data_IF_848316706275
#
_entry.id   IF_848316706275
#
_cell.length_a   1.000
_cell.length_b   1.000
_cell.length_c   1.000
_cell.angle_alpha   90.00
_cell.angle_beta   90.00
_cell.angle_gamma   90.00
#
_symmetry.space_group_name_H-M   'P 1'
#
loop_
_entity.id
_entity.type
_entity.pdbx_description
1 polymer ?
#
# COMPACT_ATOMS: atom_id res chain seq x y z
N UNK A 1 -22.60 -12.71 41.24
CA UNK A 1 -22.84 -12.39 40.04
C UNK A 1 -22.26 -12.89 38.79
N UNK A 2 -22.85 -13.60 37.73
CA UNK A 2 -21.89 -14.26 36.93
C UNK A 2 -21.73 -13.01 35.55
N UNK A 3 -20.59 -12.87 35.07
CA UNK A 3 -20.20 -11.76 33.94
C UNK A 3 -20.88 -12.51 33.20
N UNK A 4 -22.10 -11.59 31.93
CA UNK A 4 -22.58 -11.95 30.75
C UNK A 4 -21.30 -12.30 29.64
N UNK A 5 -20.44 -13.14 29.34
CA UNK A 5 -19.49 -12.99 28.52
C UNK A 5 -19.74 -12.79 27.12
N UNK A 6 -21.01 -13.91 26.80
CA UNK A 6 -21.87 -13.52 25.21
C UNK A 6 -22.51 -12.36 25.19
N UNK A 7 -22.76 -11.83 25.67
CA UNK A 7 -23.09 -10.58 25.34
C UNK A 7 -21.96 -9.59 25.46
N UNK A 8 -21.03 -9.87 26.24
CA UNK A 8 -20.02 -8.71 26.47
C UNK A 8 -19.09 -8.91 25.15
N UNK A 9 -18.76 -9.91 24.57
CA UNK A 9 -18.14 -10.64 23.38
C UNK A 9 -18.90 -9.91 22.06
N UNK A 10 -20.38 -9.64 22.22
CA UNK A 10 -21.27 -9.64 21.09
C UNK A 10 -20.98 -7.91 20.91
N UNK A 11 -20.87 -7.48 22.14
CA UNK A 11 -20.72 -5.70 22.23
C UNK A 11 -19.56 -5.43 21.80
N UNK A 12 -18.40 -6.16 22.27
CA UNK A 12 -16.82 -5.96 21.78
C UNK A 12 -16.48 -5.90 20.58
N UNK A 13 -16.91 -7.04 19.69
CA UNK A 13 -17.09 -7.48 18.50
C UNK A 13 -17.39 -5.72 17.92
N UNK A 14 -18.49 -5.35 18.28
CA UNK A 14 -19.58 -4.26 17.50
C UNK A 14 -18.56 -2.88 17.55
N UNK A 15 -17.49 -3.03 18.52
CA UNK A 15 -16.92 -1.86 18.39
C UNK A 15 -17.40 -0.08 18.66
N UNK A 16 -18.58 -0.16 18.83
CA UNK A 16 -19.54 0.77 19.32
C UNK A 16 -19.64 1.54 20.22
N UNK A 17 -18.48 1.12 21.56
CA UNK A 17 -18.61 1.24 23.08
C UNK A 17 -17.23 0.87 23.10
N UNK A 18 -16.19 2.01 23.84
CA UNK A 18 -14.52 1.44 24.02
C UNK A 18 -14.74 0.29 25.43
N UNK A 19 -13.46 0.12 25.60
CA UNK A 19 -13.53 -1.40 26.57
C UNK A 19 -13.74 -0.51 28.00
N UNK A 20 -13.63 0.53 28.15
CA UNK A 20 -13.66 1.18 29.44
C UNK A 20 -15.64 1.26 29.83
N UNK A 21 -16.22 1.47 28.85
CA UNK A 21 -17.89 1.77 29.05
C UNK A 21 -18.25 0.12 28.96
N UNK A 22 -17.86 -0.55 27.87
CA UNK A 22 -18.13 -2.09 28.31
C UNK A 22 -18.06 -2.59 29.64
N UNK A 23 -16.45 -2.24 30.64
CA UNK A 23 -16.04 -2.77 31.56
C UNK A 23 -17.32 -2.08 32.64
N UNK A 24 -17.91 -0.69 32.59
CA UNK A 24 -18.70 -0.17 33.21
C UNK A 24 -20.33 -0.96 33.45
N UNK A 25 -20.58 -1.40 32.00
CA UNK A 25 -21.64 -1.94 31.84
C UNK A 25 -22.18 -3.05 32.29
N UNK A 26 -21.10 -4.05 32.30
CA UNK A 26 -20.72 -5.68 32.67
C UNK A 26 -20.74 -5.56 34.05
N UNK A 27 -20.00 -4.77 34.51
CA UNK A 27 -19.73 -4.72 35.96
C UNK A 27 -18.37 -5.20 36.10
N UNK A 28 -17.68 -5.04 35.28
CA UNK A 28 -16.06 -5.61 35.68
C UNK A 28 -15.02 -4.72 34.96
N UNK A 29 -13.74 -5.18 35.54
CA UNK A 29 -12.26 -4.42 34.78
C UNK A 29 -12.22 -4.29 33.23
N UNK A 30 -11.69 -3.43 32.57
CA UNK A 30 -11.40 -3.28 31.33
C UNK A 30 -10.62 -4.51 31.02
N UNK A 31 -8.94 -4.41 31.96
CA UNK A 31 -7.87 -5.52 31.75
C UNK A 31 -8.40 -6.34 31.92
N UNK A 32 -9.32 -7.25 32.54
CA UNK A 32 -10.24 -8.75 32.50
C UNK A 32 -11.07 -8.83 31.42
N UNK A 33 -11.41 -8.22 30.08
CA UNK A 33 -11.94 -8.27 28.81
C UNK A 33 -10.67 -8.02 28.13
N UNK A 34 -9.76 -7.17 28.25
CA UNK A 34 -8.71 -7.02 27.15
C UNK A 34 -8.08 -8.26 27.12
N UNK A 35 -7.65 -9.01 28.54
CA UNK A 35 -6.99 -10.37 28.55
C UNK A 35 -7.62 -11.51 28.03
N UNK A 36 -9.07 -11.65 28.23
CA UNK A 36 -9.73 -12.67 27.94
C UNK A 36 -9.76 -12.28 26.19
N UNK A 37 -10.38 -11.22 25.66
CA UNK A 37 -10.62 -10.88 23.99
C UNK A 37 -8.72 -11.30 23.63
N UNK A 38 -8.05 -11.18 24.00
CA UNK A 38 -6.56 -11.85 23.81
C UNK A 38 -6.62 -13.23 23.82
N UNK A 39 -7.13 -14.11 24.73
CA UNK A 39 -6.97 -15.06 24.93
C UNK A 39 -7.98 -16.03 23.88
N UNK A 40 -9.03 -14.91 23.99
CA UNK A 40 -10.16 -16.47 23.13
C UNK A 40 -10.21 -15.27 21.92
N UNK A 41 -9.24 -14.52 21.11
CA UNK A 41 -9.39 -13.87 19.68
C UNK A 41 -10.25 -12.78 19.13
N UNK A 42 -10.60 -12.40 20.40
CA UNK A 42 -11.84 -11.51 19.69
C UNK A 42 -11.02 -10.38 19.46
N UNK A 43 -12.11 -9.65 17.73
CA UNK A 43 -11.84 -8.56 17.32
C UNK A 43 -12.52 -7.76 16.87
N UNK A 44 -12.74 -6.70 17.29
CA UNK A 44 -13.61 -5.15 16.66
C UNK A 44 -13.57 -4.89 15.31
N UNK A 45 -14.67 -5.38 14.77
CA UNK A 45 -15.34 -4.94 13.72
C UNK A 45 -14.66 -3.42 13.29
N UNK A 46 -13.79 -3.41 12.12
CA UNK A 46 -12.85 -2.50 11.87
C UNK A 46 -11.65 -2.34 12.66
N UNK A 47 -11.56 -2.87 13.72
CA UNK A 47 -9.94 -2.86 14.32
C UNK A 47 -8.63 -3.56 13.61
N UNK A 48 -9.05 -4.35 12.96
CA UNK A 48 -8.51 -5.31 12.13
C UNK A 48 -7.78 -4.52 10.55
N UNK A 49 -9.62 -3.89 9.69
CA UNK A 49 -8.93 -3.09 9.19
C UNK A 49 -8.25 -1.98 8.72
N UNK A 50 -8.55 -1.07 9.96
CA UNK A 50 -7.55 0.08 10.52
C UNK A 50 -5.78 -0.53 10.46
N UNK A 51 -5.85 -1.08 11.21
CA UNK A 51 -4.28 -1.69 11.54
C UNK A 51 -3.94 -2.34 10.08
N UNK A 52 -4.81 -3.03 9.34
CA UNK A 52 -4.08 -3.36 7.86
C UNK A 52 -3.69 -2.15 7.37
N UNK A 53 -4.98 -1.05 7.15
CA UNK A 53 -4.87 0.48 6.68
C UNK A 53 -3.41 1.28 6.97
N UNK A 54 -3.11 1.34 8.12
CA UNK A 54 -2.03 1.85 8.60
C UNK A 54 -0.68 1.00 8.48
N UNK A 55 -1.09 -0.06 8.42
CA UNK A 55 0.83 -0.71 7.44
C UNK A 55 0.90 -1.10 6.53
N UNK A 56 -0.30 -0.89 5.51
CA UNK A 56 -0.75 -0.31 3.88
C UNK A 56 0.20 1.01 4.30
N UNK A 57 -0.26 2.19 4.47
CA UNK A 57 0.45 3.39 4.17
C UNK A 57 1.80 3.23 4.69
N UNK A 58 2.16 2.89 5.69
CA UNK A 58 3.75 2.58 6.27
C UNK A 58 4.59 1.88 5.10
N UNK A 59 3.82 0.90 4.27
CA UNK A 59 4.79 0.12 3.38
C UNK A 59 4.45 1.48 2.19
N UNK A 60 3.21 1.81 1.68
CA UNK A 60 3.37 2.73 0.57
C UNK A 60 4.56 3.92 0.86
N UNK A 61 4.55 4.37 2.14
CA UNK A 61 5.59 5.17 2.35
C UNK A 61 6.81 5.26 2.25
N UNK A 62 7.58 3.52 2.43
CA UNK A 62 8.99 3.27 2.56
C UNK A 62 9.15 3.00 1.32
N UNK A 63 7.86 2.65 0.27
CA UNK A 63 8.12 1.92 -1.15
C UNK A 63 8.27 3.81 -1.76
N UNK A 64 7.68 5.05 -1.48
CA UNK A 64 8.06 5.93 -1.76
C UNK A 64 9.33 6.66 -1.81
N UNK A 65 9.99 6.06 -0.88
CA UNK A 65 11.19 6.76 0.05
C UNK A 65 12.37 6.02 -1.30
N UNK A 66 11.88 4.48 -1.33
CA UNK A 66 13.19 4.08 -1.95
C UNK A 66 13.21 4.53 -3.24
N UNK A 67 11.64 4.52 -4.04
CA UNK A 67 11.88 4.65 -5.23
C UNK A 67 12.21 6.42 -5.17
N UNK A 68 11.93 7.33 -4.52
CA UNK A 68 12.63 8.72 -4.49
C UNK A 68 14.27 8.85 -4.76
N UNK A 69 14.84 7.37 -3.93
CA UNK A 69 16.31 7.25 -3.94
C UNK A 69 17.04 7.21 -5.32
N UNK A 70 16.14 5.82 -5.66
CA UNK A 70 16.91 5.64 -7.55
C UNK A 70 16.11 6.31 -8.61
N UNK A 71 14.95 6.88 -7.95
CA UNK A 71 15.08 8.46 -9.27
C UNK A 71 16.48 9.34 -9.16
N UNK A 72 16.82 9.69 -8.04
CA UNK A 72 17.90 10.57 -7.29
C UNK A 72 19.13 10.07 -8.26
N UNK A 73 19.60 9.06 -7.83
CA UNK A 73 20.63 8.00 -8.17
C UNK A 73 20.63 7.96 -10.12
N UNK A 74 19.52 7.64 -10.48
CA UNK A 74 19.06 7.86 -12.07
C UNK A 74 19.42 9.51 -12.81
N UNK A 75 19.17 10.10 -11.91
CA UNK A 75 19.49 11.11 -12.91
C UNK A 75 20.72 11.96 -12.35
N UNK A 76 21.58 11.55 -10.78
CA UNK A 76 22.96 12.15 -10.92
C UNK A 76 24.10 11.31 -12.08
N UNK A 77 23.28 9.70 -12.39
CA UNK A 77 24.09 9.15 -13.12
C UNK A 77 24.15 9.58 -14.86
N UNK A 78 22.65 10.11 -15.27
CA UNK A 78 22.66 10.56 -16.76
C UNK A 78 23.26 12.03 -16.49
N UNK A 79 23.47 12.78 -15.84
CA UNK A 79 24.10 14.25 -15.61
C UNK A 79 25.34 14.22 -15.87
N UNK A 80 25.81 12.87 -15.28
CA UNK A 80 27.22 12.51 -15.12
C UNK A 80 27.69 11.91 -15.96
N UNK A 81 27.27 11.43 -16.81
CA UNK A 81 27.08 9.87 -18.19
C UNK A 81 28.09 9.06 -17.53
N UNK A 82 27.61 8.53 -16.08
CA UNK A 82 28.05 7.49 -15.34
C UNK A 82 27.24 6.40 -15.69
N UNK A 83 27.31 5.34 -16.65
CA UNK A 83 26.90 4.37 -17.18
C UNK A 83 26.88 3.23 -16.07
N UNK A 84 27.66 3.24 -15.09
CA UNK A 84 27.84 2.43 -13.87
C UNK A 84 26.96 2.77 -12.82
N UNK A 85 26.80 4.08 -12.23
CA UNK A 85 25.86 4.53 -11.49
C UNK A 85 24.20 4.09 -12.33
N UNK A 86 24.62 4.35 -13.50
CA UNK A 86 22.81 4.13 -14.17
C UNK A 86 22.43 2.28 -14.80
N UNK A 87 23.32 1.76 -14.61
CA UNK A 87 23.23 0.44 -14.25
C UNK A 87 22.68 -0.09 -13.01
N UNK A 88 23.54 0.13 -11.70
CA UNK A 88 23.30 0.61 -10.41
C UNK A 88 22.09 0.35 -10.22
N UNK A 89 21.26 1.81 -10.73
CA UNK A 89 20.24 2.42 -10.66
C UNK A 89 19.21 1.53 -10.86
N UNK A 90 19.04 1.06 -12.47
CA UNK A 90 18.41 0.27 -13.12
C UNK A 90 18.47 -1.09 -12.30
N UNK A 91 19.08 -1.83 -11.95
CA UNK A 91 19.18 -2.96 -11.08
C UNK A 91 18.39 -3.11 -10.27
N UNK A 92 18.76 -1.55 -8.62
CA UNK A 92 17.83 -1.19 -8.20
C UNK A 92 16.38 -0.94 -8.24
N UNK A 93 16.32 -0.62 -9.40
CA UNK A 93 14.74 -0.17 -9.69
C UNK A 93 13.54 -1.70 -9.65
N UNK A 94 14.87 -2.23 -10.67
CA UNK A 94 13.77 -3.64 -10.99
C UNK A 94 13.82 -5.07 -9.97
N UNK A 95 14.42 -4.60 -8.80
CA UNK A 95 14.41 -5.29 -7.14
C UNK A 95 13.36 -4.67 -6.50
N UNK A 96 13.34 -3.35 -6.38
CA UNK A 96 11.69 -2.60 -5.89
C UNK A 96 10.88 -3.35 -6.38
N UNK A 97 10.63 -3.33 -7.84
CA UNK A 97 9.66 -3.62 -8.43
C UNK A 97 8.82 -4.76 -7.91
N UNK A 98 10.07 -6.21 -7.84
CA UNK A 98 10.01 -7.44 -7.65
C UNK A 98 9.23 -7.30 -6.41
N UNK A 99 9.81 -6.94 -5.63
CA UNK A 99 9.60 -6.65 -3.63
C UNK A 99 8.22 -6.06 -3.68
N UNK A 100 7.84 -5.21 -4.09
CA UNK A 100 6.32 -4.52 -4.52
C UNK A 100 5.27 -5.42 -4.70
N UNK A 101 5.73 -6.63 -5.99
CA UNK A 101 4.69 -7.21 -6.39
C UNK A 101 4.65 -8.05 -5.57
N UNK A 102 5.74 -9.03 -4.82
CA UNK A 102 5.52 -10.20 -3.82
C UNK A 102 5.12 -9.77 -2.76
N UNK A 103 4.23 -8.55 -2.36
CA UNK A 103 3.64 -8.04 -1.26
C UNK A 103 3.02 -7.68 -1.63
N UNK A 104 2.37 -7.27 -2.81
CA UNK A 104 1.36 -7.71 -3.35
C UNK A 104 0.66 -8.04 -3.45
N UNK A 105 1.03 -9.60 -3.89
CA UNK A 105 0.96 -10.80 -4.09
C UNK A 105 0.25 -11.74 -2.27
N UNK A 106 1.50 -11.59 -1.95
CA UNK A 106 1.43 -11.78 -0.36
C UNK A 106 0.20 -11.27 0.59
N UNK A 107 -0.25 -10.19 0.09
CA UNK A 107 -1.55 -9.32 0.60
C UNK A 107 -2.91 -9.65 -0.11
N UNK A 108 -2.88 -10.43 -1.00
CA UNK A 108 -3.96 -10.64 -1.97
C UNK A 108 -4.52 -9.38 -2.98
N UNK A 109 -3.61 -8.47 -2.74
CA UNK A 109 -3.70 -7.57 -3.68
C UNK A 109 -3.47 -7.33 -4.80
N UNK A 110 -3.81 -8.12 -5.88
CA UNK A 110 -3.87 -8.50 -7.54
C UNK A 110 -4.49 -7.67 -8.34
N UNK A 111 -3.95 -7.49 -9.24
CA UNK A 111 -4.27 -6.43 -10.59
C UNK A 111 -5.52 -6.55 -10.64
N UNK A 112 -6.46 -7.92 -10.52
CA UNK A 112 -7.72 -7.69 -10.78
C UNK A 112 -8.84 -6.98 -10.08
N UNK A 113 -8.08 -6.02 -9.32
CA UNK A 113 -9.14 -4.87 -8.82
C UNK A 113 -8.29 -3.63 -9.52
N UNK A 114 -7.63 -3.56 -10.54
CA UNK A 114 -7.48 -2.12 -11.37
C UNK A 114 -7.77 -2.93 -12.34
N UNK A 115 -8.74 -2.73 -12.71
CA UNK A 115 -9.49 -2.61 -14.78
C UNK A 115 -9.07 -1.44 -14.72
N UNK A 116 -7.73 -1.60 -15.60
CA UNK A 116 -7.26 -0.48 -15.99
C UNK A 116 -7.81 -0.47 -17.52
N UNK A 117 -8.55 0.06 -17.85
CA UNK A 117 -8.98 0.29 -18.96
C UNK A 117 -8.36 0.26 -20.30
N UNK A 118 -8.01 -1.19 -21.03
CA UNK A 118 -7.17 -1.12 -21.63
C UNK A 118 -7.48 0.05 -23.06
N UNK A 119 -8.27 0.67 -23.13
CA UNK A 119 -8.58 1.79 -24.26
C UNK A 119 -7.86 3.15 -23.39
N UNK A 120 -7.76 3.29 -22.34
CA UNK A 120 -7.04 4.54 -21.76
C UNK A 120 -5.65 4.31 -22.33
N UNK A 121 -4.54 3.50 -21.70
CA UNK A 121 -3.45 2.74 -21.85
C UNK A 121 -3.54 2.86 -23.74
N UNK A 122 -4.23 2.36 -24.79
CA UNK A 122 -3.96 2.94 -25.93
C UNK A 122 -4.05 4.09 -26.38
N UNK A 123 -4.76 4.74 -25.73
CA UNK A 123 -5.04 5.87 -26.07
C UNK A 123 -3.38 7.09 -25.80
N UNK A 124 -2.94 6.53 -24.26
CA UNK A 124 -1.57 7.30 -23.81
C UNK A 124 -0.44 6.84 -25.06
N UNK A 125 -0.61 5.66 -25.43
CA UNK A 125 0.64 4.88 -26.48
C UNK A 125 0.49 5.56 -27.82
N UNK A 126 -1.10 5.81 -28.48
CA UNK A 126 -0.67 6.73 -29.36
C UNK A 126 -0.92 8.05 -29.61
N UNK A 127 -1.25 8.77 -28.66
CA UNK A 127 -0.71 10.39 -28.45
C UNK A 127 0.32 10.29 -28.04
N UNK A 128 1.75 9.55 -27.88
CA UNK A 128 3.15 9.27 -27.46
C UNK A 128 3.83 8.93 -29.26
N UNK A 129 2.79 8.05 -29.85
CA UNK A 129 3.26 8.12 -31.36
C UNK A 129 3.31 9.44 -31.76
N UNK A 130 1.92 10.14 -31.69
CA UNK A 130 1.51 11.11 -33.09
C UNK A 130 2.89 12.66 -32.50
N UNK A 131 3.18 12.45 -31.07
CA UNK A 131 4.06 13.56 -30.66
C UNK A 131 5.81 13.17 -31.05
N UNK A 132 6.16 11.66 -31.39
CA UNK A 132 7.09 11.36 -31.55
C UNK A 132 7.35 11.56 -33.30
N UNK A 133 6.14 11.19 -33.95
CA UNK A 133 5.91 11.36 -35.37
C UNK A 133 6.10 13.05 -35.73
N UNK A 134 5.87 13.56 -34.92
CA UNK A 134 6.13 15.30 -35.61
C UNK A 134 6.87 15.77 -34.88
N UNK A 135 7.71 15.46 -34.04
CA UNK A 135 9.39 15.80 -33.45
C UNK A 135 10.09 15.61 -35.06
N UNK A 136 10.18 13.87 -35.68
CA UNK A 136 10.87 13.94 -36.47
C UNK A 136 10.81 14.02 -38.16
N UNK A 137 9.41 14.81 -38.14
CA UNK A 137 9.43 15.31 -39.62
C UNK A 137 10.13 17.22 -39.74
N UNK A 138 10.32 17.52 -38.28
CA UNK A 138 10.62 19.16 -38.59
C UNK A 138 12.25 18.72 -38.91
N UNK A 139 13.05 18.10 -38.01
CA UNK A 139 14.57 17.50 -38.29
C UNK A 139 14.82 17.66 -39.87
N UNK A 140 13.88 17.09 -40.89
CA UNK A 140 14.26 16.16 -41.74
C UNK A 140 14.26 17.83 -43.21
N UNK A 141 13.71 18.45 -42.53
CA UNK A 141 13.17 19.62 -43.62
C UNK A 141 14.76 21.24 -43.07
N UNK A 142 15.68 21.01 -42.28
CA UNK A 142 16.56 21.94 -42.11
C UNK A 142 18.29 21.09 -42.16
N UNK A 143 18.31 20.16 -43.27
CA UNK A 143 19.34 19.53 -43.82
C UNK A 143 19.58 19.89 -45.45
#
# INVERSE_FOLDING_TARGET
MAIDWKGLRGDFERGEAGVETLAAGYGCKAQTIRRRAAREGWVEVGQGAAKAELKREGITGEHRLLWSTVKTKLRAGLERSDIEELKIAKMAGDGLLNIMKGETQAWGLTEDDVKTDQTEVLGITREMAELTVSSRAEEALDG
#
